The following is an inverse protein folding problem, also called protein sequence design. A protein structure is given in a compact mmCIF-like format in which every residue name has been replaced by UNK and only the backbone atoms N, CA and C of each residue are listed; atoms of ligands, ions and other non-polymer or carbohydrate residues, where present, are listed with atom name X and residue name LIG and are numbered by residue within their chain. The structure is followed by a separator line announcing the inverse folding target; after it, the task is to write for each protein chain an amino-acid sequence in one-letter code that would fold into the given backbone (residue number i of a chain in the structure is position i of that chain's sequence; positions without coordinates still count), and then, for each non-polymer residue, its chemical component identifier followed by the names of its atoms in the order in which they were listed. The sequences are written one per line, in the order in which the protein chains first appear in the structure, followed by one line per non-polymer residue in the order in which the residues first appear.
data_IF_733858690000
#
_entry.id   IF_733858690000
#
_cell.length_a   1.000
_cell.length_b   1.000
_cell.length_c   1.000
_cell.angle_alpha   90.00
_cell.angle_beta   90.00
_cell.angle_gamma   90.00
#
_symmetry.space_group_name_H-M   'P 1'
#
loop_
_entity.id
_entity.type
_entity.pdbx_description
1 polymer ?
#
# COMPACT_ATOMS: atom_id res chain seq x y z
N UNK A 1 -13.81 17.24 4.80
CA UNK A 1 -13.31 16.18 4.29
C UNK A 1 -12.87 14.71 5.40
N UNK A 2 -13.40 14.08 4.83
CA UNK A 2 -13.59 12.69 5.37
C UNK A 2 -12.00 12.15 5.84
N UNK A 3 -11.34 12.50 5.30
CA UNK A 3 -9.95 11.59 5.46
C UNK A 3 -9.25 12.84 6.62
N UNK A 4 -10.02 14.05 6.83
CA UNK A 4 -9.39 14.46 7.80
C UNK A 4 -9.95 14.31 9.30
N UNK A 5 -10.60 13.58 9.31
CA UNK A 5 -11.46 13.12 10.90
C UNK A 5 -11.34 11.68 11.32
N UNK A 6 -11.51 10.57 10.22
CA UNK A 6 -11.28 9.82 10.35
C UNK A 6 -10.89 8.92 8.79
N UNK A 7 -10.47 7.37 9.41
CA UNK A 7 -10.72 6.78 8.17
C UNK A 7 -12.34 6.14 7.63
N UNK A 8 -12.23 6.16 5.73
CA UNK A 8 -13.67 6.34 5.75
C UNK A 8 -14.42 4.51 6.09
N UNK A 9 -15.19 5.02 6.48
CA UNK A 9 -15.83 3.61 6.99
C UNK A 9 -16.18 2.57 5.89
N UNK A 10 -16.41 2.95 4.61
CA UNK A 10 -16.27 1.38 3.63
C UNK A 10 -14.78 1.07 3.43
N UNK A 11 -13.49 1.58 3.81
CA UNK A 11 -12.42 1.20 3.45
C UNK A 11 -12.19 0.18 4.94
N UNK A 12 -12.62 1.02 6.08
CA UNK A 12 -12.80 -0.24 7.74
C UNK A 12 -13.08 -1.35 7.13
N UNK A 13 -14.59 -1.12 6.31
CA UNK A 13 -15.38 -2.63 5.97
C UNK A 13 -14.56 -3.44 5.24
N UNK A 14 -13.91 -2.87 4.44
CA UNK A 14 -13.32 -3.47 2.79
C UNK A 14 -12.12 -4.32 3.51
N UNK A 15 -11.56 -3.85 4.82
CA UNK A 15 -10.14 -3.96 5.49
C UNK A 15 -11.23 -5.64 6.37
N UNK A 16 -11.93 -5.23 6.93
CA UNK A 16 -12.32 -6.08 7.78
C UNK A 16 -12.75 -7.70 6.88
N UNK A 17 -13.53 -7.26 5.51
CA UNK A 17 -13.75 -8.49 5.18
C UNK A 17 -12.67 -9.08 4.67
N UNK A 18 -11.72 -8.47 3.99
CA UNK A 18 -10.61 -9.33 3.20
C UNK A 18 -9.40 -9.77 3.99
N UNK A 19 -9.48 -9.40 5.35
CA UNK A 19 -8.04 -9.31 6.35
C UNK A 19 -7.20 -10.50 6.12
N UNK A 20 -7.76 -11.81 6.14
CA UNK A 20 -7.40 -12.79 5.49
C UNK A 20 -6.24 -13.03 4.85
N UNK A 21 -6.75 -12.14 3.33
CA UNK A 21 -6.33 -11.81 2.04
C UNK A 21 -5.07 -10.61 1.64
N UNK A 22 -4.98 -9.41 2.86
CA UNK A 22 -4.79 -8.81 3.17
C UNK A 22 -2.86 -9.04 3.66
N UNK A 23 -1.91 -8.24 2.58
CA UNK A 23 -0.49 -8.43 2.99
C UNK A 23 0.11 -7.32 2.99
N UNK A 24 0.50 -7.06 4.33
CA UNK A 24 1.17 -5.31 3.62
C UNK A 24 2.93 -5.53 3.51
N UNK A 25 3.08 -4.59 2.62
CA UNK A 25 4.82 -4.13 2.19
C UNK A 25 5.15 -3.63 3.27
N UNK A 26 6.28 -3.29 3.85
CA UNK A 26 6.85 -2.41 4.90
C UNK A 26 7.05 -1.45 4.50
N UNK A 27 7.20 -0.90 2.66
CA UNK A 27 6.98 0.61 2.35
C UNK A 27 5.88 1.20 2.30
N UNK A 28 4.45 0.14 2.59
CA UNK A 28 3.48 0.93 2.70
C UNK A 28 3.18 0.87 4.62
N UNK A 29 3.71 0.29 5.10
CA UNK A 29 3.80 0.62 6.48
C UNK A 29 4.62 1.79 6.96
N UNK A 30 5.68 1.76 5.95
CA UNK A 30 6.56 3.67 6.26
C UNK A 30 5.56 4.55 5.96
N UNK A 31 4.88 4.30 4.65
CA UNK A 31 3.92 5.59 4.24
C UNK A 31 2.85 5.81 5.33
N UNK A 32 2.65 4.71 5.62
CA UNK A 32 1.67 4.82 6.78
C UNK A 32 1.71 5.78 8.06
N UNK A 33 2.87 5.51 8.38
CA UNK A 33 3.59 6.00 10.01
C UNK A 33 3.57 7.31 9.64
N UNK A 34 4.72 7.85 8.14
CA UNK A 34 4.46 8.55 8.12
C UNK A 34 3.82 9.83 7.72
N UNK A 35 2.29 9.45 7.13
CA UNK A 35 1.11 10.02 6.73
C UNK A 35 0.82 10.04 8.16
N UNK A 36 0.52 9.95 9.36
CA UNK A 36 0.69 9.61 10.65
C UNK A 36 1.68 10.94 11.31
N UNK A 37 2.76 10.99 11.09
CA UNK A 37 3.70 12.37 11.44
C UNK A 37 2.88 13.49 11.03
N UNK A 38 2.53 13.62 9.48
CA UNK A 38 2.15 14.42 9.13
C UNK A 38 0.38 15.21 9.19
N UNK A 39 -0.09 14.40 9.64
CA UNK A 39 -1.88 14.24 10.13
C UNK A 39 -1.99 15.97 11.14
N UNK A 40 -2.72 16.82 10.76
CA UNK A 40 -2.77 17.24 12.29
C UNK A 40 -3.45 16.95 13.35
N UNK A 41 -3.18 17.67 14.42
CA UNK A 41 -2.70 17.33 15.93
C UNK A 41 -4.37 16.91 16.42
N UNK A 42 -5.48 17.30 15.24
CA UNK A 42 -6.89 16.43 15.78
C UNK A 42 -6.91 15.53 15.44
N UNK A 43 -6.21 14.91 14.50
CA UNK A 43 -7.11 13.85 14.11
C UNK A 43 -5.65 12.49 14.61
N UNK A 44 -4.57 13.03 14.88
CA UNK A 44 -3.74 11.98 15.01
C UNK A 44 -3.77 10.89 16.05
N UNK A 45 -5.00 11.05 16.83
CA UNK A 45 -5.49 9.80 18.04
C UNK A 45 -6.21 9.17 17.19
N UNK A 46 -6.64 9.29 16.20
CA UNK A 46 -7.63 8.77 15.47
C UNK A 46 -7.17 7.90 14.29
N UNK A 47 -6.14 8.85 13.85
CA UNK A 47 -5.28 7.63 12.80
C UNK A 47 -4.56 6.83 13.46
N UNK A 48 -3.97 6.86 14.66
CA UNK A 48 -2.78 6.22 15.48
C UNK A 48 -3.73 5.07 15.87
N UNK A 49 -4.57 5.10 16.86
CA UNK A 49 -5.51 4.45 17.08
C UNK A 49 -6.30 2.92 15.68
N UNK A 50 -6.15 3.37 14.53
CA UNK A 50 -6.76 3.05 13.62
C UNK A 50 -5.35 1.96 12.70
N UNK A 51 -3.90 2.92 12.84
CA UNK A 51 -2.86 2.11 12.24
C UNK A 51 -2.48 0.86 13.37
N UNK A 52 -2.28 1.56 15.16
CA UNK A 52 -2.63 0.58 15.81
C UNK A 52 -2.96 -0.96 15.48
N UNK A 53 -4.47 -0.97 15.12
CA UNK A 53 -5.11 -1.98 14.76
C UNK A 53 -4.65 -2.73 13.59
N UNK A 54 -4.37 -2.01 12.63
CA UNK A 54 -4.34 -2.53 11.78
C UNK A 54 -2.46 -3.37 11.42
N UNK A 55 -2.07 -2.67 12.49
CA UNK A 55 -0.46 -3.26 12.56
C UNK A 55 -0.69 -4.67 13.53
N UNK A 56 -1.86 -4.49 14.21
CA UNK A 56 -1.84 -6.06 15.03
C UNK A 56 -2.56 -6.98 14.52
N UNK A 57 -3.19 -6.64 13.06
CA UNK A 57 -4.09 -7.47 12.68
C UNK A 57 -3.29 -7.94 11.40
N UNK A 58 -2.23 -7.21 11.28
CA UNK A 58 -1.53 -7.63 9.45
C UNK A 58 -0.05 -7.86 9.83
N UNK A 59 0.21 -7.44 11.11
CA UNK A 59 1.82 -8.08 11.30
C UNK A 59 2.02 -9.71 11.14
N UNK A 60 1.60 -10.61 10.74
CA UNK A 60 1.70 -11.79 10.78
C UNK A 60 1.88 -12.05 8.95
N UNK A 61 1.25 -10.52 8.20
CA UNK A 61 1.51 -10.58 6.79
C UNK A 61 2.29 -9.60 6.35
N UNK A 62 2.88 -9.21 7.03
CA UNK A 62 3.56 -7.93 6.36
C UNK A 62 4.96 -8.63 5.23
N UNK A 63 5.23 -8.21 4.49
CA UNK A 63 6.17 -8.36 3.82
C UNK A 63 7.32 -7.60 3.37
N UNK A 64 8.76 -8.07 3.87
CA UNK A 64 9.47 -7.39 3.73
C UNK A 64 10.72 -6.93 2.50
N UNK A 65 11.22 -6.02 2.32
CA UNK A 65 11.76 -6.19 0.96
C UNK A 65 13.09 -7.17 0.75
N UNK A 66 13.13 -8.16 0.61
CA UNK A 66 13.96 -9.45 0.71
C UNK A 66 14.70 -8.96 -0.88
N UNK A 67 15.97 -9.58 -0.91
CA UNK A 67 16.74 -9.41 -2.34
C UNK A 67 16.12 -10.29 -3.63
N UNK A 68 15.28 -11.15 -3.29
CA UNK A 68 14.87 -11.52 -4.98
C UNK A 68 13.30 -10.62 -4.98
N UNK A 69 12.94 -9.43 -3.80
CA UNK A 69 12.00 -8.58 -4.42
C UNK A 69 12.82 -7.22 -4.85
N UNK A 70 13.90 -6.96 -4.40
CA UNK A 70 14.37 -6.17 -5.26
C UNK A 70 15.57 -6.39 -6.43
N UNK A 71 15.08 -7.39 -6.81
CA UNK A 71 15.54 -7.93 -8.15
C UNK A 71 14.57 -7.64 -9.09
N UNK A 72 13.24 -8.08 -8.75
CA UNK A 72 12.12 -7.70 -8.98
C UNK A 72 11.93 -6.55 -9.02
N UNK A 73 11.96 -5.44 -8.41
CA UNK A 73 11.83 -4.05 -8.97
C UNK A 73 12.77 -3.43 -9.58
N UNK A 74 13.79 -4.24 -9.61
CA UNK A 74 14.68 -3.57 -11.08
C UNK A 74 14.50 -4.12 -12.10
N UNK A 75 14.08 -5.21 -11.96
CA UNK A 75 13.21 -5.69 -13.39
C UNK A 75 11.95 -4.92 -13.48
N UNK A 76 11.10 -4.46 -12.96
CA UNK A 76 9.98 -3.57 -13.17
C UNK A 76 10.61 -1.75 -13.55
N UNK A 77 11.74 -1.39 -12.98
CA UNK A 77 12.21 -0.14 -13.40
C UNK A 77 12.66 -0.31 -14.70
N UNK A 78 13.31 -1.20 -15.01
CA UNK A 78 13.58 -1.32 -16.31
C UNK A 78 12.66 -1.45 -17.39
N UNK A 79 11.51 -2.28 -17.18
CA UNK A 79 10.02 -2.33 -18.15
C UNK A 79 9.62 -0.98 -18.00
N UNK A 80 9.58 -0.22 -17.27
CA UNK A 80 9.10 1.06 -16.72
C UNK A 80 9.78 2.01 -18.29
N UNK A 81 11.19 1.84 -17.95
CA UNK A 81 12.17 2.62 -18.89
C UNK A 81 11.82 2.41 -20.60
N UNK A 82 11.65 1.25 -20.36
CA UNK A 82 11.11 0.70 -21.84
C UNK A 82 10.10 1.30 -22.29
N UNK A 83 8.78 1.55 -21.41
CA UNK A 83 7.63 1.78 -22.14
C UNK A 83 7.73 3.33 -21.95
N UNK A 84 8.51 3.89 -22.06
CA UNK A 84 8.49 5.68 -21.04
C UNK A 84 7.58 5.80 -19.71
N UNK A 85 7.24 5.47 -19.21
CA UNK A 85 6.12 5.47 -18.14
C UNK A 85 7.34 5.66 -16.88
N UNK A 86 6.81 6.18 -15.94
CA UNK A 86 6.90 6.56 -14.70
C UNK A 86 6.24 5.85 -13.39
N UNK A 87 6.80 5.93 -12.50
CA UNK A 87 5.99 5.24 -11.01
C UNK A 87 6.60 6.14 -9.76
N UNK A 88 6.35 6.78 -8.80
CA UNK A 88 7.00 6.80 -7.41
C UNK A 88 7.84 5.88 -7.37
N UNK A 89 8.86 5.89 -6.52
CA UNK A 89 10.11 5.02 -6.04
C UNK A 89 8.85 3.93 -5.03
N UNK A 90 8.24 4.82 -3.86
CA UNK A 90 7.52 3.65 -3.55
C UNK A 90 6.78 3.10 -3.91
N UNK A 91 5.96 3.84 -5.11
CA UNK A 91 5.27 3.05 -5.58
C UNK A 91 5.39 1.85 -6.35
N UNK A 92 6.42 1.85 -7.02
CA UNK A 92 7.25 1.01 -7.81
C UNK A 92 7.91 -0.18 -6.99
N UNK A 93 8.18 -0.02 -5.47
CA UNK A 93 8.44 -0.72 -4.77
C UNK A 93 7.59 -1.79 -3.68
N UNK A 94 6.18 -0.98 -3.81
CA UNK A 94 5.00 -1.79 -3.78
C UNK A 94 4.57 -2.56 -4.76
N UNK A 95 4.36 -2.20 -5.68
CA UNK A 95 3.76 -2.91 -6.91
C UNK A 95 5.32 -4.02 -7.24
N UNK A 96 6.05 -4.10 -7.39
CA UNK A 96 7.15 -5.01 -7.10
C UNK A 96 6.81 -6.18 -5.91
N UNK A 97 6.87 -6.17 -5.04
CA UNK A 97 6.33 -6.81 -3.86
C UNK A 97 5.01 -7.79 -4.47
N UNK A 98 4.43 -6.84 -5.04
CA UNK A 98 3.17 -7.58 -5.42
C UNK A 98 3.19 -8.45 -6.40
N UNK A 99 3.90 -7.81 -7.33
CA UNK A 99 4.30 -8.92 -8.38
C UNK A 99 4.90 -9.78 -8.25
N UNK A 100 6.23 -9.74 -7.08
CA UNK A 100 6.33 -10.80 -6.81
C UNK A 100 6.17 -12.17 -5.99
N UNK A 101 4.38 -11.75 -5.22
CA UNK A 101 4.21 -12.59 -4.41
C UNK A 101 3.22 -12.88 -5.21
N UNK A 102 2.58 -12.37 -6.53
CA UNK A 102 1.35 -12.93 -7.30
C UNK A 102 0.22 -12.53 -6.37
N UNK A 103 0.40 -11.02 -6.02
CA UNK A 103 -1.05 -10.37 -5.13
C UNK A 103 -1.06 -9.14 -6.09
N UNK A 104 -2.24 -8.82 -5.92
CA UNK A 104 -2.72 -7.72 -5.98
C UNK A 104 -2.71 -6.39 -5.48
N UNK A 105 -2.51 -5.51 -5.97
CA UNK A 105 -2.52 -3.38 -5.36
C UNK A 105 -4.04 -3.27 -4.76
N UNK A 106 -4.00 -2.96 -3.74
CA UNK A 106 -4.73 -2.65 -2.88
C UNK A 106 -5.11 -0.96 -2.98
N UNK A 107 -5.34 0.04 -3.83
CA UNK A 107 -5.34 1.07 -3.88
C UNK A 107 -6.57 2.01 -4.42
N UNK A 108 -7.21 2.97 -4.28
CA UNK A 108 -7.65 4.13 -4.68
C UNK A 108 -6.95 4.89 -5.54
N UNK A 109 -6.09 4.84 -5.43
CA UNK A 109 -5.13 5.92 -6.44
C UNK A 109 -4.40 4.42 -7.98
N UNK A 110 -5.56 4.21 -8.60
CA UNK A 110 -5.14 3.01 -9.71
C UNK A 110 -3.85 3.68 -10.48
N UNK A 111 -4.62 4.72 -10.73
CA UNK A 111 -3.20 5.64 -11.97
C UNK A 111 -2.20 5.28 -11.81
N UNK A 112 -1.26 5.49 -10.31
CA UNK A 112 -0.42 5.25 -9.88
C UNK A 112 0.37 3.83 -10.46
N UNK A 113 -0.51 2.64 -10.11
CA UNK A 113 0.04 1.40 -10.16
C UNK A 113 0.00 0.53 -11.57
N UNK A 114 -1.06 1.66 -12.28
CA UNK A 114 -1.39 1.14 -13.87
C UNK A 114 0.11 0.59 -14.59
N UNK A 115 0.98 1.32 -14.58
CA UNK A 115 1.82 0.85 -15.76
C UNK A 115 2.88 -0.06 -15.05
N UNK A 116 2.91 -1.03 -13.95
CA UNK A 116 3.47 -1.70 -13.43
C UNK A 116 2.96 -3.27 -14.29
N UNK A 117 1.60 -2.83 -14.53
CA UNK A 117 0.87 -4.18 -15.06
C UNK A 117 0.18 -5.34 -14.08
N UNK A 118 0.75 -4.72 -12.56
CA UNK A 118 0.11 -5.28 -11.55
C UNK A 118 -1.56 -5.19 -11.42
N UNK A 119 -2.34 -6.55 -10.84
CA UNK A 119 -3.37 -6.36 -10.49
C UNK A 119 -3.82 -5.36 -9.72
N UNK A 120 -4.63 -4.55 -9.56
CA UNK A 120 -5.46 -3.85 -9.28
C UNK A 120 -6.70 -3.86 -8.40
N UNK A 121 -6.91 -3.58 -7.25
CA UNK A 121 -8.09 -3.55 -6.45
C UNK A 121 -8.56 -2.01 -6.07
N UNK A 122 -9.48 -1.47 -6.08
CA UNK A 122 -10.04 -0.05 -5.66
C UNK A 122 -10.76 -0.30 -3.78
N UNK A 123 -10.49 -0.09 -3.10
CA UNK A 123 -11.41 -0.49 -1.61
C UNK A 123 -12.59 0.26 -1.82
N UNK A 124 -12.31 1.58 -2.42
CA UNK A 124 -13.46 2.66 -2.43
C UNK A 124 -14.50 2.21 -4.12
N UNK A 125 -13.95 1.71 -4.63
CA UNK A 125 -15.33 1.54 -5.90
C UNK A 125 -16.31 1.06 -5.36
#
# INVERSE_FOLDING_TARGET
MLERRSVPPKLKRWIEDHQEEIFLSVVSLAELQFGLLRAPATHQANVAAWLAEIRQRLAPATEPLTLPVLVRWKELIADLKVKNRTMTCEDSLIAATALYYGHAVATHNTRHFEPAGVEIVDPLA
#
